data_IF_129349217706
#
_entry.id   IF_129349217706
#
_cell.length_a   1.000
_cell.length_b   1.000
_cell.length_c   1.000
_cell.angle_alpha   90.00
_cell.angle_beta   90.00
_cell.angle_gamma   90.00
#
_symmetry.space_group_name_H-M   'P 1'
#
loop_
_entity.id
_entity.type
_entity.pdbx_description
1 polymer ?
#
# COMPACT_ATOMS: atom_id res chain seq x y z
N UNK A 1 76.63 22.23 -10.30
CA UNK A 1 75.93 23.53 -9.97
C UNK A 1 74.64 23.37 -10.95
N UNK A 2 73.78 23.60 -9.92
CA UNK A 2 72.11 23.90 -10.01
C UNK A 2 71.22 22.63 -11.22
N UNK A 3 70.44 22.63 -10.58
CA UNK A 3 68.67 22.87 -11.14
C UNK A 3 68.40 21.79 -11.96
N UNK A 4 67.01 21.11 -11.99
CA UNK A 4 66.22 21.08 -11.57
C UNK A 4 65.48 19.85 -11.59
N UNK A 5 65.02 19.28 -10.49
CA UNK A 5 63.70 17.94 -10.30
C UNK A 5 62.41 18.80 -9.99
N UNK A 6 61.65 19.06 -11.01
CA UNK A 6 60.27 19.64 -10.91
C UNK A 6 59.27 18.24 -11.26
N UNK A 7 58.70 18.58 -9.88
CA UNK A 7 57.44 17.12 -9.84
C UNK A 7 56.22 17.69 -10.41
N UNK A 8 55.19 17.10 -11.24
CA UNK A 8 53.85 17.26 -11.73
C UNK A 8 53.18 16.35 -11.52
N UNK A 9 52.30 16.05 -9.49
CA UNK A 9 52.05 15.65 -9.29
C UNK A 9 50.80 16.16 -9.49
N UNK A 10 49.89 15.48 -10.31
CA UNK A 10 48.11 16.31 -10.59
C UNK A 10 47.36 15.21 -11.35
N UNK A 11 46.95 14.37 -11.03
CA UNK A 11 46.14 13.17 -11.35
C UNK A 11 44.80 12.92 -10.20
N UNK A 12 44.39 13.60 -9.33
CA UNK A 12 43.60 13.11 -8.76
C UNK A 12 42.46 13.26 -9.50
N UNK A 13 41.75 12.46 -9.88
CA UNK A 13 40.32 12.51 -10.12
C UNK A 13 39.71 13.21 -9.10
N UNK A 14 39.17 14.12 -8.95
CA UNK A 14 38.04 14.59 -8.19
C UNK A 14 36.84 13.72 -8.62
N UNK A 15 36.47 12.93 -7.62
CA UNK A 15 34.82 12.39 -7.26
C UNK A 15 34.34 13.36 -7.33
N UNK A 16 33.90 14.52 -8.04
CA UNK A 16 32.47 14.85 -7.86
C UNK A 16 31.81 13.55 -7.53
N UNK A 17 31.41 13.73 -6.48
CA UNK A 17 30.20 13.33 -5.77
C UNK A 17 29.31 14.56 -5.70
N UNK A 18 28.32 14.54 -6.65
CA UNK A 18 27.36 15.78 -6.89
C UNK A 18 26.83 15.47 -5.21
N UNK A 19 26.77 16.83 -4.66
CA UNK A 19 26.09 17.08 -3.46
C UNK A 19 25.00 17.03 -3.71
N UNK A 20 24.07 15.61 -2.82
CA UNK A 20 22.91 15.27 -2.86
C UNK A 20 22.09 15.98 -2.53
N UNK A 21 21.54 17.11 -3.03
CA UNK A 21 20.62 17.99 -2.72
C UNK A 21 19.01 17.41 -3.50
N UNK A 22 17.95 17.08 -2.49
CA UNK A 22 16.54 17.49 -3.07
C UNK A 22 15.74 18.25 -2.56
N UNK A 23 15.01 19.33 -3.41
CA UNK A 23 14.19 20.30 -3.02
C UNK A 23 12.50 19.57 -3.46
N UNK A 24 11.51 20.08 -2.85
CA UNK A 24 11.02 19.35 -3.26
C UNK A 24 9.61 21.05 -2.91
N UNK A 25 8.81 21.27 -4.08
CA UNK A 25 8.29 22.76 -4.26
C UNK A 25 7.01 22.50 -3.64
N UNK A 26 6.85 23.63 -3.04
CA UNK A 26 5.11 23.33 -2.32
C UNK A 26 4.01 22.93 -2.86
N UNK A 27 3.46 21.82 -2.54
CA UNK A 27 2.20 21.16 -3.28
C UNK A 27 2.33 20.15 -4.45
N UNK A 28 3.67 20.23 -4.22
CA UNK A 28 4.13 19.60 -5.61
C UNK A 28 4.24 18.02 -4.92
N UNK A 29 5.02 16.91 -5.99
CA UNK A 29 5.22 15.51 -5.34
C UNK A 29 6.77 15.04 -6.54
N UNK A 30 7.92 14.97 -5.57
CA UNK A 30 8.65 14.46 -6.14
C UNK A 30 9.29 12.81 -5.78
N UNK A 31 9.46 12.05 -7.20
CA UNK A 31 9.83 11.00 -6.67
C UNK A 31 11.37 10.88 -6.41
N UNK A 32 11.70 10.04 -5.72
CA UNK A 32 13.33 10.29 -5.91
C UNK A 32 14.08 9.33 -6.70
N UNK A 33 14.68 10.01 -7.85
CA UNK A 33 15.30 9.41 -9.08
C UNK A 33 16.48 8.52 -8.32
N UNK A 34 16.24 7.22 -8.15
CA UNK A 34 17.10 5.97 -7.91
C UNK A 34 17.59 4.99 -8.62
N UNK A 35 18.92 4.97 -8.92
CA UNK A 35 19.20 3.86 -9.51
C UNK A 35 20.31 2.33 -8.85
N UNK A 36 20.05 2.69 -7.21
CA UNK A 36 20.79 1.39 -6.38
C UNK A 36 19.30 1.72 -5.43
N UNK A 37 20.05 0.85 -4.16
CA UNK A 37 19.36 0.22 -3.03
C UNK A 37 19.90 1.48 -1.83
N UNK A 38 20.89 2.28 -2.17
CA UNK A 38 21.26 2.56 -0.67
C UNK A 38 21.52 4.23 -1.13
N UNK A 39 21.31 5.37 -0.11
CA UNK A 39 21.38 6.81 -1.13
C UNK A 39 22.09 6.96 -0.03
N UNK A 40 22.94 8.22 -0.51
CA UNK A 40 23.29 9.27 0.42
C UNK A 40 22.98 10.83 0.06
N UNK A 41 22.07 11.77 0.72
CA UNK A 41 21.79 13.01 0.27
C UNK A 41 22.15 13.69 1.50
N UNK A 42 22.92 14.83 1.01
CA UNK A 42 23.31 16.02 1.87
C UNK A 42 22.03 16.92 2.36
N UNK A 43 21.27 17.23 1.64
CA UNK A 43 20.36 17.77 2.16
C UNK A 43 19.01 17.08 1.39
N UNK A 44 17.75 17.21 2.13
CA UNK A 44 16.58 17.22 1.76
C UNK A 44 15.55 18.41 2.21
N UNK A 45 14.68 18.98 1.43
CA UNK A 45 13.88 20.10 1.91
C UNK A 45 12.61 19.80 1.14
N UNK A 46 11.15 19.59 2.42
CA UNK A 46 9.94 19.41 1.54
C UNK A 46 9.12 20.36 1.81
N UNK A 47 8.70 21.58 0.61
CA UNK A 47 8.12 22.66 1.04
C UNK A 47 6.70 22.38 1.40
N UNK A 48 5.91 22.88 1.89
CA UNK A 48 4.63 22.96 2.60
C UNK A 48 3.78 21.90 1.67
N UNK A 49 2.76 20.98 2.61
CA UNK A 49 2.36 20.45 1.67
C UNK A 49 2.84 19.63 0.38
N UNK A 50 4.16 19.41 0.24
CA UNK A 50 4.94 18.98 -0.71
C UNK A 50 5.20 17.29 0.20
N UNK A 51 5.56 16.37 -1.06
CA UNK A 51 5.38 14.80 -0.87
C UNK A 51 6.84 14.50 -1.81
N UNK A 52 7.72 14.15 -0.73
CA UNK A 52 8.68 12.87 -1.29
C UNK A 52 8.73 11.78 -1.38
N UNK A 53 8.84 11.04 -2.19
CA UNK A 53 8.61 9.59 -2.88
C UNK A 53 9.43 8.70 -3.06
N UNK A 54 9.41 7.49 -2.08
CA UNK A 54 10.70 7.07 -1.99
C UNK A 54 10.55 5.49 -2.73
N UNK A 55 10.99 5.08 -3.35
CA UNK A 55 10.60 3.73 -4.05
C UNK A 55 10.93 2.87 -3.31
N UNK A 56 10.24 1.36 -3.96
CA UNK A 56 10.75 0.34 -2.95
C UNK A 56 11.99 -0.40 -3.21
N UNK A 57 12.81 -0.21 -4.41
CA UNK A 57 14.02 -0.52 -4.20
C UNK A 57 14.78 0.04 -2.93
N UNK A 58 15.16 1.20 -2.92
CA UNK A 58 15.63 2.06 -1.71
C UNK A 58 15.62 1.21 -0.29
N UNK A 59 16.69 0.74 0.12
CA UNK A 59 16.86 -0.04 1.53
C UNK A 59 17.49 0.79 2.26
N UNK A 60 17.99 1.27 2.06
CA UNK A 60 19.01 2.65 2.72
C UNK A 60 18.97 3.85 2.24
N UNK A 61 18.31 4.68 3.41
CA UNK A 61 18.76 6.28 2.79
C UNK A 61 19.26 7.20 4.01
N UNK A 62 20.61 7.67 4.02
CA UNK A 62 21.29 8.33 4.61
C UNK A 62 20.80 10.12 4.19
N UNK A 63 20.82 11.20 5.26
CA UNK A 63 20.42 12.02 4.71
C UNK A 63 21.01 13.06 5.86
N UNK A 64 22.07 13.81 5.35
CA UNK A 64 22.37 15.07 6.55
C UNK A 64 21.95 15.93 6.79
N UNK A 65 20.80 16.79 6.38
CA UNK A 65 19.85 17.54 6.52
C UNK A 65 18.44 17.33 6.59
N UNK A 66 17.51 17.19 7.07
CA UNK A 66 15.71 16.91 6.62
C UNK A 66 15.09 18.04 7.41
N UNK A 67 14.52 18.85 6.11
CA UNK A 67 13.63 19.71 6.38
C UNK A 67 12.56 19.38 5.83
N UNK A 68 11.32 19.04 6.82
CA UNK A 68 9.88 18.99 6.54
C UNK A 68 8.79 19.91 7.00
N UNK A 69 8.46 21.24 5.87
CA UNK A 69 7.71 21.95 6.07
C UNK A 69 6.43 21.66 6.55
N UNK A 70 5.57 22.26 6.93
CA UNK A 70 3.82 22.56 7.60
C UNK A 70 3.23 21.23 6.75
N UNK A 71 2.64 20.70 7.10
CA UNK A 71 2.25 19.31 6.34
C UNK A 71 2.84 18.90 5.30
N UNK A 72 4.17 18.62 5.55
CA UNK A 72 5.28 17.96 4.09
C UNK A 72 4.87 16.58 4.46
N UNK A 73 5.46 15.58 3.57
CA UNK A 73 5.46 14.23 3.42
C UNK A 73 6.52 13.42 3.23
N UNK A 74 6.87 12.55 3.57
CA UNK A 74 7.18 11.15 3.48
C UNK A 74 6.87 10.25 2.64
N UNK A 75 6.49 9.87 1.01
CA UNK A 75 5.60 8.74 1.14
C UNK A 75 6.44 8.06 0.34
N UNK A 76 6.61 6.12 1.37
CA UNK A 76 7.37 5.21 1.01
C UNK A 76 6.65 4.27 0.11
N UNK A 77 7.04 3.78 -0.71
CA UNK A 77 6.27 2.73 -1.86
C UNK A 77 6.19 1.26 -1.24
N UNK A 78 5.35 0.76 -0.83
CA UNK A 78 5.20 -0.77 -0.39
C UNK A 78 6.35 -1.32 -0.98
N UNK A 79 6.84 -2.74 -0.29
CA UNK A 79 7.92 -3.20 -0.25
C UNK A 79 7.70 -4.32 0.73
N UNK A 80 8.70 -5.22 0.48
CA UNK A 80 8.80 -6.79 1.10
C UNK A 80 9.93 -6.15 2.43
N UNK A 81 11.24 -5.40 1.64
CA UNK A 81 12.29 -5.16 2.15
C UNK A 81 11.93 -3.85 3.30
N UNK A 82 12.74 -3.70 4.38
CA UNK A 82 12.58 -2.82 5.83
C UNK A 82 13.72 -1.57 4.71
N UNK A 83 13.22 -0.54 5.25
CA UNK A 83 13.80 0.52 5.08
C UNK A 83 13.80 1.49 5.79
N UNK A 84 15.41 1.59 5.46
CA UNK A 84 16.56 1.91 7.16
C UNK A 84 16.85 3.96 6.39
N UNK A 85 16.44 4.50 7.23
CA UNK A 85 16.09 6.33 7.15
C UNK A 85 16.74 6.42 7.99
N UNK A 86 18.75 7.08 7.88
CA UNK A 86 19.17 7.76 8.78
C UNK A 86 19.24 9.42 8.61
N UNK A 87 19.10 10.35 9.39
CA UNK A 87 18.61 11.28 9.66
C UNK A 87 19.59 11.79 10.83
N UNK A 88 20.75 13.21 10.31
CA UNK A 88 21.60 13.38 10.89
C UNK A 88 21.22 14.35 11.46
N UNK A 89 20.76 16.08 10.86
CA UNK A 89 20.10 16.73 11.64
C UNK A 89 18.69 16.80 10.90
N UNK A 90 17.82 17.95 11.34
CA UNK A 90 16.58 17.95 11.01
C UNK A 90 15.31 19.12 11.63
N UNK A 91 14.28 19.14 11.03
CA UNK A 91 13.43 19.88 11.49
C UNK A 91 11.78 19.25 11.22
N UNK A 92 11.45 18.87 11.39
CA UNK A 92 10.15 18.59 11.10
C UNK A 92 8.57 19.08 11.57
N UNK A 93 8.25 20.12 11.28
CA UNK A 93 7.10 20.88 11.27
C UNK A 93 6.32 20.00 11.57
N UNK A 94 4.80 20.81 11.82
CA UNK A 94 3.92 20.60 12.36
C UNK A 94 2.89 19.79 11.40
N UNK A 95 2.24 18.62 11.52
CA UNK A 95 1.70 18.03 10.42
C UNK A 95 2.52 17.35 9.60
N UNK A 96 3.94 16.91 9.99
CA UNK A 96 4.78 16.21 8.95
C UNK A 96 4.13 14.45 8.96
N UNK A 97 4.36 14.27 7.94
CA UNK A 97 3.82 12.66 7.44
C UNK A 97 5.25 11.50 7.32
N UNK A 98 5.11 10.51 7.68
CA UNK A 98 5.95 9.65 7.40
C UNK A 98 5.37 8.24 6.97
N UNK A 99 4.77 7.79 5.26
CA UNK A 99 4.01 6.97 5.79
C UNK A 99 4.52 5.78 4.97
N UNK A 100 4.06 4.67 4.99
CA UNK A 100 4.97 3.49 4.19
C UNK A 100 3.76 2.18 4.83
N UNK A 101 2.91 3.07 4.16
CA UNK A 101 1.84 1.80 4.20
C UNK A 101 1.55 0.99 3.12
N UNK A 102 0.98 -0.56 3.02
CA UNK A 102 0.82 -1.51 2.25
C UNK A 102 -0.74 -1.07 1.44
N UNK A 103 0.01 -1.75 0.08
CA UNK A 103 -0.97 -1.77 -0.77
C UNK A 103 -2.09 -2.31 -0.64
N UNK A 104 -3.50 -2.21 -0.71
CA UNK A 104 -4.92 -2.91 -0.96
C UNK A 104 -4.14 -4.09 -1.84
N UNK A 105 -5.11 -5.22 -1.60
CA UNK A 105 -5.06 -6.26 -2.48
C UNK A 105 -6.38 -6.39 -3.57
N UNK A 106 -6.12 -6.94 -4.87
CA UNK A 106 -6.77 -7.06 -5.46
C UNK A 106 -7.33 -8.35 -6.17
N UNK A 107 -7.99 -8.70 -7.29
CA UNK A 107 -8.18 -9.87 -7.51
C UNK A 107 -6.93 -10.94 -8.52
N UNK A 108 -6.18 -9.95 -8.73
CA UNK A 108 -4.80 -10.83 -8.97
C UNK A 108 -3.63 -10.40 -7.66
N UNK A 109 -3.56 -9.91 -6.89
CA UNK A 109 -2.28 -9.26 -5.90
C UNK A 109 -3.29 -9.53 -4.59
N UNK A 110 -2.57 -10.30 -3.86
CA UNK A 110 -2.84 -10.00 -1.91
C UNK A 110 -2.46 -8.53 -1.68
N UNK A 111 -2.90 -8.47 -0.52
CA UNK A 111 -2.91 -6.68 -0.37
C UNK A 111 -1.38 -7.18 0.76
N UNK A 112 -0.45 -5.88 0.63
CA UNK A 112 0.61 -5.86 1.32
C UNK A 112 0.63 -5.31 2.36
N UNK A 113 1.86 -5.70 3.18
CA UNK A 113 1.77 -5.34 5.01
C UNK A 113 2.27 -3.92 4.93
N UNK A 114 2.18 -3.29 5.54
CA UNK A 114 3.03 -2.28 5.84
C UNK A 114 4.46 -1.97 5.95
N UNK A 115 5.06 -1.16 5.33
CA UNK A 115 6.66 -1.64 5.05
C UNK A 115 7.60 -1.28 6.10
N UNK A 116 7.99 -1.97 6.40
CA UNK A 116 8.95 -1.95 8.02
C UNK A 116 9.70 -0.57 7.48
N UNK A 117 10.10 -0.15 9.13
CA UNK A 117 11.22 1.43 9.42
C UNK A 117 11.91 1.39 10.23
N UNK A 118 13.21 1.50 10.13
CA UNK A 118 14.39 1.72 11.47
C UNK A 118 14.33 3.16 10.91
N UNK A 119 13.94 3.99 11.82
CA UNK A 119 14.71 5.47 11.37
C UNK A 119 15.48 5.86 12.30
N UNK A 120 16.41 6.56 12.39
CA UNK A 120 17.51 6.84 12.97
C UNK A 120 17.75 8.37 13.28
N UNK A 121 16.96 9.20 14.38
CA UNK A 121 16.88 10.51 14.19
C UNK A 121 18.22 10.97 15.28
N UNK A 122 19.45 11.92 14.66
CA UNK A 122 20.24 12.17 15.66
C UNK A 122 20.08 13.57 16.33
N UNK A 123 20.05 14.50 15.38
CA UNK A 123 19.71 16.03 16.20
C UNK A 123 18.44 16.49 15.04
N UNK A 124 17.29 16.17 15.78
CA UNK A 124 16.31 16.40 14.69
C UNK A 124 15.18 16.87 15.87
N UNK A 125 14.60 18.03 15.50
CA UNK A 125 13.37 19.07 16.04
C UNK A 125 11.97 18.16 15.01
N UNK A 126 10.97 18.22 16.22
CA UNK A 126 10.04 17.31 15.57
C UNK A 126 8.68 18.27 16.51
N UNK A 127 7.70 19.00 15.77
CA UNK A 127 6.68 19.48 16.22
C UNK A 127 5.54 18.59 16.60
N UNK A 128 5.55 17.70 15.56
CA UNK A 128 3.94 16.92 15.43
C UNK A 128 4.42 15.82 14.03
N UNK A 129 4.77 14.60 14.13
CA UNK A 129 5.15 13.41 13.44
C UNK A 129 4.36 12.75 13.38
N UNK A 130 3.82 12.50 12.02
CA UNK A 130 2.84 11.10 11.99
C UNK A 130 3.61 10.14 11.16
N UNK A 131 4.22 8.99 12.13
CA UNK A 131 4.53 7.89 10.83
C UNK A 131 3.42 7.01 11.08
N UNK A 132 3.08 6.55 9.64
CA UNK A 132 2.03 5.52 9.21
C UNK A 132 2.17 4.59 8.19
N UNK A 133 2.53 3.16 8.95
CA UNK A 133 2.86 2.02 8.76
C UNK A 133 1.32 0.81 8.69
N UNK A 134 0.81 1.35 8.45
CA UNK A 134 -0.86 0.24 8.08
C UNK A 134 -0.72 -0.90 7.33
N UNK A 135 -1.36 -2.13 7.21
CA UNK A 135 -1.63 -3.08 6.36
C UNK A 135 -2.15 -2.02 5.44
N UNK A 136 -2.40 -2.89 4.37
CA UNK A 136 -3.21 -2.87 3.20
C UNK A 136 -4.65 -3.79 3.36
N UNK A 137 -5.57 -3.28 2.88
CA UNK A 137 -6.75 -4.21 2.90
C UNK A 137 -7.06 -5.16 2.13
N UNK A 138 -7.43 -6.25 2.44
CA UNK A 138 -7.57 -7.41 1.78
C UNK A 138 -8.21 -7.21 0.60
N UNK A 139 -8.20 -8.02 -0.54
CA UNK A 139 -8.91 -8.35 -1.90
C UNK A 139 -10.76 -8.52 -1.56
N UNK A 140 -11.30 -7.92 -2.31
CA UNK A 140 -12.60 -8.65 -2.58
C UNK A 140 -12.88 -9.86 -2.64
N UNK A 141 -13.86 -10.35 -2.37
CA UNK A 141 -14.44 -12.07 -3.49
C UNK A 141 -14.68 -11.82 -4.40
N UNK A 142 -15.01 -12.50 -5.62
CA UNK A 142 -16.23 -12.48 -6.71
C UNK A 142 -17.41 -12.58 -6.21
N UNK A 143 -18.01 -11.93 -6.31
CA UNK A 143 -19.54 -12.09 -7.17
C UNK A 143 -20.05 -13.45 -7.19
N UNK A 144 -21.23 -13.86 -7.34
CA UNK A 144 -21.49 -15.27 -7.32
C UNK A 144 -22.03 -15.30 -8.94
N UNK A 145 -22.14 -15.73 -9.87
CA UNK A 145 -22.87 -16.21 -11.22
C UNK A 145 -24.10 -15.93 -10.94
N UNK A 146 -25.12 -15.63 -12.02
CA UNK A 146 -26.49 -15.34 -12.04
C UNK A 146 -26.99 -16.82 -12.58
N UNK A 147 -27.77 -17.37 -12.31
CA UNK A 147 -28.36 -18.41 -12.92
C UNK A 147 -28.96 -18.58 -13.83
N UNK A 148 -28.87 -19.53 -15.27
CA UNK A 148 -29.53 -19.51 -16.36
C UNK A 148 -31.08 -19.31 -15.97
N UNK A 149 -31.56 -19.04 -17.01
CA UNK A 149 -32.80 -18.71 -17.03
C UNK A 149 -33.83 -20.17 -17.53
N UNK A 150 -35.26 -20.60 -17.17
CA UNK A 150 -35.40 -22.31 -17.48
C UNK A 150 -36.11 -21.96 -18.95
N UNK A 151 -36.28 -22.99 -19.62
CA UNK A 151 -36.60 -23.00 -21.22
C UNK A 151 -38.38 -24.09 -20.66
N UNK A 152 -39.26 -23.53 -21.11
CA UNK A 152 -40.87 -24.65 -21.27
C UNK A 152 -40.47 -25.51 -22.30
N UNK A 153 -40.67 -26.22 -22.44
CA UNK A 153 -40.99 -27.37 -23.48
C UNK A 153 -41.68 -26.92 -24.98
N UNK A 154 -41.30 -27.77 -25.90
CA UNK A 154 -42.33 -27.45 -27.15
C UNK A 154 -43.35 -27.86 -27.11
N UNK A 155 -44.66 -27.39 -28.26
CA UNK A 155 -45.88 -27.92 -28.37
C UNK A 155 -46.06 -29.64 -28.83
N UNK A 156 -45.01 -29.71 -29.46
CA UNK A 156 -44.84 -31.02 -30.08
C UNK A 156 -44.45 -32.33 -29.21
N UNK A 157 -42.90 -32.10 -28.74
CA UNK A 157 -41.74 -32.70 -28.07
C UNK A 157 -41.34 -31.81 -27.62
N UNK A 158 -40.39 -32.18 -26.23
CA UNK A 158 -39.09 -32.14 -25.75
C UNK A 158 -39.54 -32.10 -24.26
N UNK A 159 -38.37 -32.24 -23.35
CA UNK A 159 -38.34 -31.92 -22.31
C UNK A 159 -38.27 -30.22 -21.99
N UNK A 160 -38.26 -29.69 -20.89
CA UNK A 160 -38.03 -28.41 -20.14
C UNK A 160 -36.90 -28.39 -20.09
N UNK A 161 -36.49 -27.29 -19.38
CA UNK A 161 -34.94 -27.18 -18.55
C UNK A 161 -35.33 -26.42 -17.15
N UNK A 162 -35.00 -26.77 -16.56
CA UNK A 162 -35.25 -25.89 -15.07
C UNK A 162 -34.40 -25.27 -14.89
N UNK A 163 -34.29 -24.27 -14.46
CA UNK A 163 -33.56 -22.50 -14.35
C UNK A 163 -32.19 -23.23 -13.63
N UNK A 164 -31.04 -22.43 -13.72
CA UNK A 164 -29.75 -22.62 -13.02
C UNK A 164 -30.19 -22.07 -12.26
N UNK A 165 -29.62 -22.41 -10.83
CA UNK A 165 -28.84 -22.31 -9.38
C UNK A 165 -28.04 -20.99 -9.22
N UNK A 166 -28.32 -19.98 -8.99
CA UNK A 166 -26.98 -18.73 -8.82
C UNK A 166 -26.14 -19.25 -8.10
N UNK A 167 -24.75 -19.19 -8.79
CA UNK A 167 -23.49 -19.46 -7.56
C UNK A 167 -23.46 -18.62 -6.55
N UNK A 168 -22.40 -19.14 -5.68
CA UNK A 168 -22.47 -18.38 -4.29
C UNK A 168 -20.96 -17.40 -4.56
N UNK A 169 -21.62 -16.31 -3.62
CA UNK A 169 -20.08 -15.31 -3.87
C UNK A 169 -18.94 -16.05 -2.86
N UNK A 170 -16.99 -15.44 -3.76
CA UNK A 170 -16.21 -16.57 -2.54
C UNK A 170 -16.18 -15.13 -1.88
N UNK A 171 -15.63 -15.96 -0.73
CA UNK A 171 -14.95 -14.97 0.80
C UNK A 171 -14.11 -13.44 0.01
N UNK A 172 -13.80 -12.80 0.95
CA UNK A 172 -12.98 -11.68 1.00
C UNK A 172 -11.45 -12.38 1.59
N UNK A 173 -10.80 -11.58 1.27
CA UNK A 173 -9.24 -12.33 1.52
C UNK A 173 -9.03 -11.50 2.82
N UNK A 174 -8.28 -12.10 3.92
CA UNK A 174 -7.92 -11.37 5.00
C UNK A 174 -6.78 -9.90 4.55
N UNK A 175 -6.45 -9.18 5.50
CA UNK A 175 -6.16 -7.68 5.05
C UNK A 175 -4.90 -8.29 5.82
N UNK A 176 -3.73 -7.40 5.46
CA UNK A 176 -2.26 -7.78 5.66
C UNK A 176 -2.12 -6.46 6.83
N UNK A 177 -0.73 -7.47 7.10
CA UNK A 177 -0.34 -7.16 8.53
C UNK A 177 -0.15 -5.84 8.71
N UNK A 178 -0.03 -4.57 9.25
CA UNK A 178 0.33 -3.56 10.00
C UNK A 178 2.56 -3.65 10.20
N UNK A 179 3.20 -2.57 9.85
CA UNK A 179 4.31 -2.82 9.47
C UNK A 179 5.30 -2.32 11.47
N UNK A 180 6.83 -2.76 11.16
CA UNK A 180 7.28 -2.55 12.58
C UNK A 180 7.68 -1.07 11.79
N UNK A 181 7.81 -0.52 12.71
CA UNK A 181 8.68 0.74 13.33
C UNK A 181 9.86 0.64 14.23
N UNK A 182 11.30 0.65 13.81
CA UNK A 182 12.10 0.50 15.12
C UNK A 182 12.77 1.81 15.00
N UNK A 183 12.19 3.32 15.89
CA UNK A 183 12.72 4.27 16.08
C UNK A 183 14.05 4.61 16.78
N UNK A 184 14.98 5.27 16.27
CA UNK A 184 16.00 5.14 17.55
C UNK A 184 16.12 6.55 17.89
N UNK A 185 16.99 7.16 18.76
CA UNK A 185 16.51 8.84 18.86
C UNK A 185 17.73 8.78 20.36
N UNK A 186 17.90 10.27 20.27
CA UNK A 186 18.79 10.57 21.52
C UNK A 186 17.77 10.05 22.86
N UNK A 187 18.41 10.37 23.86
CA UNK A 187 17.50 10.21 25.50
C UNK A 187 16.37 11.64 25.55
N UNK A 188 17.04 12.60 24.75
CA UNK A 188 16.20 14.22 25.36
C UNK A 188 14.94 14.39 23.96
N UNK A 189 14.99 13.49 23.16
CA UNK A 189 14.30 13.28 22.24
C UNK A 189 12.73 13.06 22.80
N UNK A 190 11.87 14.01 22.25
CA UNK A 190 10.23 14.21 22.61
C UNK A 190 9.49 13.43 21.58
N UNK A 191 9.24 11.99 22.40
CA UNK A 191 8.57 10.61 21.77
C UNK A 191 7.47 11.08 22.01
N UNK A 192 6.86 11.60 22.61
CA UNK A 192 5.35 12.05 22.51
C UNK A 192 4.64 13.18 21.43
N UNK A 193 5.64 13.81 21.02
CA UNK A 193 5.62 14.74 19.62
C UNK A 193 5.16 13.57 18.47
N UNK A 194 5.61 12.55 18.66
CA UNK A 194 5.56 11.35 17.65
C UNK A 194 4.19 10.41 17.44
N UNK A 195 3.25 10.34 16.60
CA UNK A 195 2.10 9.41 16.31
C UNK A 195 2.42 8.51 15.58
N UNK A 196 2.04 7.49 16.16
CA UNK A 196 2.20 6.06 14.88
C UNK A 196 1.20 5.28 15.23
N UNK A 197 1.17 5.22 13.34
CA UNK A 197 -0.25 4.50 13.19
C UNK A 197 0.17 2.78 12.48
N UNK A 198 -0.17 1.84 13.36
CA UNK A 198 0.36 0.20 13.21
C UNK A 198 -0.86 -0.82 12.67
N UNK A 199 -2.40 -0.45 12.67
CA UNK A 199 -3.11 -1.32 12.37
C UNK A 199 -3.41 -1.98 11.25
N UNK A 200 -3.11 -3.20 11.56
CA UNK A 200 -3.94 -4.10 10.37
C UNK A 200 -4.28 -3.84 9.36
N UNK A 201 -4.27 -4.43 8.37
CA UNK A 201 -5.46 -3.83 7.23
C UNK A 201 -6.70 -4.40 7.30
N UNK A 202 -8.37 -3.79 7.10
CA UNK A 202 -9.08 -4.28 6.85
C UNK A 202 -9.10 -5.56 5.90
N UNK A 203 -10.10 -6.92 6.17
CA UNK A 203 -10.47 -7.58 5.87
C UNK A 203 -11.21 -7.24 4.01
N UNK A 204 -10.83 -7.75 2.83
CA UNK A 204 -11.81 -7.61 1.99
C UNK A 204 -13.24 -7.55 2.30
N UNK A 205 -14.20 -7.13 1.74
CA UNK A 205 -15.46 -7.56 1.31
C UNK A 205 -15.68 -8.52 0.63
N UNK A 206 -17.31 -9.38 1.16
CA UNK A 206 -16.97 -10.92 0.36
C UNK A 206 -18.38 -10.53 -0.72
N UNK A 207 -18.28 -11.84 -1.72
CA UNK A 207 -18.32 -11.30 -2.79
C UNK A 207 -20.20 -11.26 -2.36
N UNK A 208 -20.60 -10.68 -3.68
CA UNK A 208 -22.23 -10.78 -3.72
C UNK A 208 -23.03 -12.52 -4.08
N UNK A 209 -23.84 -12.75 -3.42
CA UNK A 209 -24.51 -13.84 -4.13
C UNK A 209 -25.16 -13.69 -5.55
N UNK A 210 -24.78 -14.93 -6.71
CA UNK A 210 -25.60 -15.11 -7.75
C UNK A 210 -26.93 -15.04 -7.12
N UNK A 211 -27.90 -14.47 -8.64
CA UNK A 211 -29.55 -14.31 -8.45
C UNK A 211 -29.52 -15.46 -9.16
N UNK A 212 -31.08 -16.61 -8.61
CA UNK A 212 -31.97 -17.58 -9.23
C UNK A 212 -32.38 -17.26 -10.68
N UNK A 213 -31.63 -18.52 -11.47
CA UNK A 213 -32.44 -18.26 -12.92
C UNK A 213 -33.93 -18.40 -12.70
N UNK A 214 -34.22 -17.33 -14.00
CA UNK A 214 -35.73 -17.07 -13.08
C UNK A 214 -36.56 -18.40 -14.54
N UNK A 215 -37.78 -18.68 -13.48
CA UNK A 215 -38.90 -19.62 -13.61
C UNK A 215 -39.00 -19.10 -15.39
N UNK A 216 -39.52 -20.45 -16.40
CA UNK A 216 -40.74 -19.94 -17.73
C UNK A 216 -41.61 -20.11 -16.91
N UNK A 217 -42.09 -19.22 -18.51
CA UNK A 217 -43.91 -19.18 -18.05
C UNK A 217 -44.29 -20.50 -18.64
N UNK A 218 -45.75 -20.47 -18.43
CA UNK A 218 -46.56 -21.28 -19.00
C UNK A 218 -46.94 -21.57 -20.45
N UNK A 219 -47.19 -22.51 -21.40
CA UNK A 219 -46.87 -21.93 -22.66
C UNK A 219 -48.02 -22.34 -22.94
N UNK A 220 -48.92 -21.56 -23.94
CA UNK A 220 -50.14 -22.25 -24.42
C UNK A 220 -50.33 -22.78 -25.47
N UNK A 221 -50.96 -24.47 -25.76
CA UNK A 221 -50.44 -24.71 -27.15
C UNK A 221 -52.21 -24.92 -27.48
N UNK A 222 -52.76 -25.47 -29.03
CA UNK A 222 -53.70 -24.68 -29.48
C UNK A 222 -54.97 -25.29 -28.64
N UNK A 223 -54.43 -27.02 -28.04
CA UNK A 223 -55.66 -27.40 -27.19
C UNK A 223 -55.17 -27.71 -25.89
N UNK A 224 -54.11 -27.57 -25.21
CA UNK A 224 -53.75 -27.94 -23.82
C UNK A 224 -52.43 -26.30 -23.94
N UNK A 225 -51.66 -26.50 -22.47
CA UNK A 225 -50.46 -25.86 -21.71
C UNK A 225 -50.01 -26.50 -21.43
N UNK A 226 -48.57 -26.00 -21.66
CA UNK A 226 -47.36 -26.90 -20.78
C UNK A 226 -47.19 -25.81 -19.64
N UNK A 227 -46.91 -26.58 -18.59
CA UNK A 227 -46.73 -25.73 -17.19
C UNK A 227 -45.20 -25.01 -17.27
N UNK A 228 -44.88 -24.26 -16.71
CA UNK A 228 -43.78 -23.23 -16.51
C UNK A 228 -42.67 -23.78 -15.77
N UNK A 229 -41.54 -24.45 -16.05
CA UNK A 229 -40.07 -25.13 -15.54
C UNK A 229 -39.71 -23.99 -14.28
N UNK A 230 -39.72 -24.59 -12.87
CA UNK A 230 -39.44 -23.90 -11.87
C UNK A 230 -37.92 -23.10 -11.61
N UNK A 231 -37.74 -22.15 -11.10
CA UNK A 231 -36.33 -21.05 -10.89
C UNK A 231 -35.73 -22.09 -10.18
N UNK A 232 -34.31 -21.13 -10.42
CA UNK A 232 -33.07 -21.74 -9.43
C UNK A 232 -33.48 -21.25 -7.90
N UNK A 233 -32.52 -22.02 -7.74
CA UNK A 233 -32.00 -21.35 -5.77
C UNK A 233 -31.49 -20.03 -6.34
N UNK A 234 -31.22 -19.09 -5.08
CA UNK A 234 -30.61 -18.08 -4.73
C UNK A 234 -29.19 -18.58 -4.23
N UNK A 235 -27.83 -17.85 -4.71
CA UNK A 235 -26.39 -17.89 -3.99
C UNK A 235 -26.52 -17.33 -2.80
N UNK A 236 -25.59 -17.87 -1.68
CA UNK A 236 -24.93 -17.16 -0.77
C UNK A 236 -24.01 -16.20 -0.90
N UNK A 237 -24.02 -14.84 -0.47
CA UNK A 237 -23.07 -13.99 -0.72
C UNK A 237 -21.72 -14.60 0.44
N UNK A 238 -20.58 -13.87 0.46
CA UNK A 238 -19.11 -14.48 0.59
C UNK A 238 -19.06 -13.80 1.94
N UNK A 239 -18.04 -14.52 3.04
CA UNK A 239 -17.66 -13.87 3.74
C UNK A 239 -17.31 -12.85 4.23
N UNK A 240 -16.89 -11.54 5.07
CA UNK A 240 -15.77 -10.77 5.18
C UNK A 240 -14.36 -11.32 5.57
N UNK A 241 -13.24 -10.80 4.63
CA UNK A 241 -12.10 -11.08 5.15
C UNK A 241 -11.53 -10.93 6.78
N UNK A 242 -10.52 -11.53 7.26
CA UNK A 242 -10.16 -10.96 8.97
C UNK A 242 -9.51 -9.81 8.52
N UNK A 243 -9.43 -9.29 9.76
CA UNK A 243 -8.50 -7.61 9.71
C UNK A 243 -6.81 -8.39 10.12
N UNK A 244 -6.54 -7.87 9.32
CA UNK A 244 -4.50 -8.13 9.92
C UNK A 244 -3.98 -7.92 10.72
N UNK A 245 -2.89 -8.63 11.06
CA UNK A 245 -2.65 -8.18 12.70
C UNK A 245 -2.17 -6.88 12.72
N UNK A 246 -1.70 -6.37 14.10
CA UNK A 246 -1.38 -5.01 14.32
C UNK A 246 0.50 -5.36 14.33
N UNK A 247 0.66 -4.25 14.06
CA UNK A 247 2.09 -3.64 13.61
C UNK A 247 3.28 -3.20 15.02
N UNK A 248 4.25 -3.21 15.15
CA UNK A 248 5.10 -3.06 16.37
C UNK A 248 5.48 -1.56 16.15
N UNK A 249 5.94 -0.65 17.52
CA UNK A 249 6.67 0.41 17.61
C UNK A 249 7.76 -0.05 18.51
N UNK A 250 9.27 -0.07 18.15
CA UNK A 250 9.91 -0.35 19.08
C UNK A 250 11.18 1.09 19.13
N UNK A 251 11.24 1.76 20.37
CA UNK A 251 11.63 2.58 20.83
C UNK A 251 13.21 2.60 21.56
N UNK A 252 13.88 2.51 20.58
CA UNK A 252 15.42 2.72 21.30
C UNK A 252 16.21 4.27 21.17
N UNK A 253 16.82 4.32 22.81
CA UNK A 253 17.30 5.38 23.15
C UNK A 253 18.73 5.38 23.38
N UNK A 254 19.67 6.12 22.44
CA UNK A 254 21.07 6.39 22.56
C UNK A 254 21.50 7.93 22.81
#
# INVERSE_FOLDING_TARGET
MRKSLLGLALFAPLACSAAGTVSVEANTVLRLPVKGDSLSLDRISVGPEGALLIPSRVKELKIGELDLAKNARIGVFPGNDALQIEVQHGNLADGSVIAAQGSSGSFEKPASGGRNLLLRLQDVAVENLLIDVRGGVGAPGYDGLDGGSAQTSGCLWGSGKSAGDGQDGADGKTGAPGGVVRLEVPEQFDVEKVKVRLEGGAGGAGGKPGKAGQRSGEKGCWFYSVAGERPGAQGKGGAEGAKGSEGRLDVKRF
#
